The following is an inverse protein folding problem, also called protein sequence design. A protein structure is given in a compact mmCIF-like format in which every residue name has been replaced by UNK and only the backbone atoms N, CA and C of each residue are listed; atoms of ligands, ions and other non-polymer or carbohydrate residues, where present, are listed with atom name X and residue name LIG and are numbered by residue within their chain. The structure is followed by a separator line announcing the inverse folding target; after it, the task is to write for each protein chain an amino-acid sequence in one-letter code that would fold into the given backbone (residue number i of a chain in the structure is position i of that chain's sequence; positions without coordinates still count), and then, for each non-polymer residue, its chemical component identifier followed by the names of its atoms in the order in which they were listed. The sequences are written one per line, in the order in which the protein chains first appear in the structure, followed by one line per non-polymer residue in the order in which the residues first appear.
data_IF_190983700582
#
_entry.id   IF_190983700582
#
_cell.length_a   1.000
_cell.length_b   1.000
_cell.length_c   1.000
_cell.angle_alpha   90.00
_cell.angle_beta   90.00
_cell.angle_gamma   90.00
#
_symmetry.space_group_name_H-M   'P 1'
#
loop_
_entity.id
_entity.type
_entity.pdbx_description
1 polymer ?
#
# COMPACT_ATOMS: atom_id res chain seq x y z
N UNK A 1 30.77 -15.79 17.49
CA UNK A 1 30.27 -17.29 17.29
C UNK A 1 30.50 -18.48 17.73
N UNK A 2 29.42 -18.74 18.11
CA UNK A 2 29.74 -20.71 19.20
C UNK A 2 28.72 -21.30 17.94
N UNK A 3 29.67 -22.42 17.61
CA UNK A 3 29.43 -23.44 16.60
C UNK A 3 28.59 -24.62 17.69
N UNK A 4 27.42 -25.16 17.44
CA UNK A 4 26.81 -26.26 17.92
C UNK A 4 27.48 -27.32 16.99
N UNK A 5 27.79 -28.37 18.34
CA UNK A 5 29.00 -29.81 17.42
C UNK A 5 26.98 -30.95 16.87
N UNK A 6 27.68 -31.25 16.00
CA UNK A 6 26.74 -32.57 15.43
C UNK A 6 26.86 -33.47 16.12
N UNK A 7 25.92 -34.76 17.00
CA UNK A 7 26.46 -35.61 17.06
C UNK A 7 26.11 -36.75 16.10
N UNK A 8 26.85 -37.66 16.10
CA UNK A 8 27.18 -38.96 15.93
C UNK A 8 26.96 -40.43 16.86
N UNK A 9 26.08 -40.72 16.20
CA UNK A 9 25.94 -42.57 17.09
C UNK A 9 26.88 -43.35 16.70
N UNK A 10 27.92 -43.60 17.33
CA UNK A 10 28.38 -45.23 17.05
C UNK A 10 27.96 -46.18 18.11
N UNK A 11 28.36 -47.39 17.53
CA UNK A 11 27.64 -48.80 18.48
C UNK A 11 28.49 -48.92 19.60
N UNK A 12 27.25 -49.94 19.63
CA UNK A 12 27.73 -50.41 22.04
C UNK A 12 29.27 -51.50 21.46
N UNK A 13 29.79 -51.35 22.36
CA UNK A 13 30.66 -52.59 22.88
C UNK A 13 30.17 -53.06 24.57
N UNK A 14 29.93 -54.06 25.20
CA UNK A 14 30.07 -54.68 26.43
C UNK A 14 31.18 -54.56 27.37
N UNK A 15 31.41 -54.28 28.80
CA UNK A 15 32.90 -54.81 29.26
C UNK A 15 32.85 -54.34 30.66
N UNK A 16 31.97 -54.60 31.71
CA UNK A 16 32.73 -54.55 33.10
C UNK A 16 32.76 -54.02 33.85
N UNK A 17 31.82 -53.52 35.37
CA UNK A 17 31.85 -53.13 36.46
C UNK A 17 32.85 -52.59 36.88
N UNK A 18 33.12 -51.40 37.51
CA UNK A 18 33.82 -50.95 38.88
C UNK A 18 32.21 -49.73 39.53
N UNK A 19 32.41 -49.89 40.61
CA UNK A 19 31.72 -48.64 41.38
C UNK A 19 32.46 -47.18 41.66
N UNK A 20 31.94 -46.52 40.72
CA UNK A 20 32.57 -45.44 41.06
C UNK A 20 31.17 -44.39 41.25
N UNK A 21 30.92 -43.74 42.32
CA UNK A 21 29.90 -42.68 42.52
C UNK A 21 30.08 -41.26 41.96
N UNK A 22 29.45 -41.39 40.83
CA UNK A 22 29.61 -40.13 39.83
C UNK A 22 28.07 -39.08 40.38
N UNK A 23 28.81 -38.15 40.72
CA UNK A 23 27.55 -36.65 40.90
C UNK A 23 27.36 -36.64 39.97
N UNK A 24 25.97 -36.70 38.88
CA UNK A 24 25.22 -35.94 37.96
C UNK A 24 25.05 -34.79 38.39
N UNK A 25 25.89 -33.70 37.98
CA UNK A 25 25.60 -32.44 37.68
C UNK A 25 24.57 -32.17 36.41
N UNK A 26 23.25 -32.65 36.48
CA UNK A 26 22.30 -32.38 35.10
C UNK A 26 22.63 -30.61 35.36
N UNK A 27 23.31 -30.16 34.22
CA UNK A 27 23.46 -29.04 33.45
C UNK A 27 22.03 -28.78 32.67
N UNK A 28 20.76 -28.33 33.46
CA UNK A 28 20.15 -27.54 32.90
C UNK A 28 20.23 -26.71 31.36
N UNK A 29 20.00 -27.39 30.28
CA UNK A 29 20.18 -27.03 28.82
C UNK A 29 19.25 -25.94 28.84
N UNK A 30 19.26 -24.89 28.82
CA UNK A 30 18.77 -23.40 28.18
C UNK A 30 18.13 -23.97 27.11
N UNK A 31 16.87 -23.62 26.88
CA UNK A 31 16.39 -24.27 25.38
C UNK A 31 16.80 -22.54 24.59
N UNK A 32 17.99 -23.09 23.43
CA UNK A 32 18.26 -22.44 22.86
C UNK A 32 16.59 -21.84 22.00
N UNK A 33 16.86 -20.11 21.88
CA UNK A 33 15.93 -19.16 20.81
C UNK A 33 15.59 -19.83 19.96
N UNK A 34 14.43 -20.51 19.35
CA UNK A 34 14.59 -20.51 17.97
C UNK A 34 14.48 -19.36 16.99
N UNK A 35 15.25 -19.97 16.49
CA UNK A 35 15.79 -18.86 15.12
C UNK A 35 14.57 -18.38 14.19
N UNK A 36 14.14 -17.01 13.98
CA UNK A 36 12.58 -16.68 13.41
C UNK A 36 12.93 -17.37 12.22
N UNK A 37 12.06 -17.86 11.35
CA UNK A 37 11.93 -18.55 10.16
C UNK A 37 11.84 -17.34 9.04
N UNK A 38 12.46 -17.69 7.65
CA UNK A 38 12.49 -16.07 7.18
C UNK A 38 11.44 -15.42 6.67
N UNK A 39 10.06 -16.29 6.55
CA UNK A 39 8.90 -15.43 6.64
C UNK A 39 8.21 -14.93 8.05
N UNK A 40 8.68 -15.10 9.21
CA UNK A 40 8.52 -14.18 10.62
C UNK A 40 9.33 -13.04 10.40
N UNK A 41 10.97 -12.59 9.70
CA UNK A 41 11.24 -11.65 9.70
C UNK A 41 10.80 -10.58 9.07
N UNK A 42 10.20 -10.93 7.55
CA UNK A 42 9.74 -10.28 6.76
C UNK A 42 8.37 -9.54 7.23
N UNK A 43 7.42 -9.94 8.21
CA UNK A 43 6.19 -9.64 8.68
C UNK A 43 6.68 -8.65 10.31
N UNK A 44 7.92 -8.76 10.74
CA UNK A 44 8.76 -7.84 11.59
C UNK A 44 9.05 -6.57 11.14
N UNK A 45 8.90 -6.18 9.67
CA UNK A 45 9.38 -4.76 8.99
C UNK A 45 7.82 -4.10 8.89
N UNK A 46 6.50 -4.96 9.35
CA UNK A 46 5.43 -4.21 8.95
C UNK A 46 4.83 -4.12 10.43
N UNK A 47 3.79 -2.86 10.69
CA UNK A 47 2.92 -3.01 11.50
C UNK A 47 1.60 -4.03 11.69
N UNK A 48 1.65 -4.85 12.39
CA UNK A 48 0.34 -5.54 12.27
C UNK A 48 -1.17 -5.02 11.96
N UNK A 49 -1.64 -5.77 11.16
CA UNK A 49 -3.41 -5.42 10.65
C UNK A 49 -4.10 -4.75 12.11
N UNK A 50 -3.96 -5.93 13.18
CA UNK A 50 -4.81 -6.10 14.50
C UNK A 50 -4.00 -4.88 15.39
N UNK A 51 -3.80 -3.29 14.77
CA UNK A 51 -3.31 -2.09 15.38
C UNK A 51 -4.17 -1.75 16.65
N UNK A 52 -3.75 -1.12 17.45
CA UNK A 52 -3.94 -1.01 18.61
C UNK A 52 -4.50 0.88 18.64
N UNK A 53 -5.15 1.70 19.68
CA UNK A 53 -4.98 2.83 19.71
C UNK A 53 -3.20 3.38 19.80
N UNK A 54 -2.48 2.00 20.53
CA UNK A 54 -1.31 2.90 21.01
C UNK A 54 -0.51 2.46 20.09
N UNK A 55 -0.64 1.93 19.44
CA UNK A 55 -0.04 1.04 17.81
C UNK A 55 -0.41 1.64 16.74
N UNK A 56 -1.28 2.37 16.53
CA UNK A 56 -2.03 3.01 15.49
C UNK A 56 -1.25 4.12 14.79
N UNK A 57 -0.20 4.92 15.38
CA UNK A 57 0.92 5.26 15.19
C UNK A 57 2.55 5.36 14.68
N UNK A 58 2.43 3.87 15.39
CA UNK A 58 4.08 3.40 14.84
C UNK A 58 4.48 3.52 13.55
N UNK A 59 5.50 3.64 13.27
CA UNK A 59 6.34 3.06 12.22
C UNK A 59 7.60 2.52 12.51
N UNK A 60 7.84 1.32 11.80
CA UNK A 60 9.10 0.38 12.32
C UNK A 60 10.09 0.77 11.61
N UNK A 61 9.98 1.79 10.61
CA UNK A 61 11.35 2.64 9.93
C UNK A 61 11.21 4.40 10.34
N UNK A 62 11.25 4.81 10.98
CA UNK A 62 11.43 6.64 10.70
C UNK A 62 12.50 7.14 10.42
N UNK A 63 12.85 7.61 9.60
CA UNK A 63 13.97 8.39 8.86
C UNK A 63 14.30 9.67 9.62
N UNK A 64 13.07 10.09 10.42
CA UNK A 64 13.41 11.46 11.42
C UNK A 64 14.04 10.87 12.53
N UNK A 65 13.56 9.38 12.87
CA UNK A 65 14.73 9.47 14.08
C UNK A 65 15.55 8.49 14.07
N UNK A 66 15.44 7.44 13.07
CA UNK A 66 16.63 6.61 12.71
C UNK A 66 18.23 7.28 12.47
N UNK A 67 19.02 7.08 14.03
CA UNK A 67 20.08 7.31 14.29
C UNK A 67 21.33 6.82 12.80
N UNK A 68 20.99 5.46 12.35
CA UNK A 68 21.96 4.90 11.23
C UNK A 68 21.79 5.49 9.97
N UNK A 69 20.96 6.73 9.92
CA UNK A 69 20.32 7.35 8.64
C UNK A 69 21.55 8.19 8.23
N UNK A 70 22.77 8.19 8.31
CA UNK A 70 23.74 9.19 8.39
C UNK A 70 23.58 10.16 7.35
N UNK A 71 24.18 11.52 7.81
CA UNK A 71 23.87 12.83 7.25
C UNK A 71 24.46 12.80 5.79
N UNK A 72 24.09 12.54 4.90
CA UNK A 72 24.34 12.73 3.58
C UNK A 72 23.30 12.93 2.53
N UNK A 73 23.59 13.36 0.91
CA UNK A 73 22.54 14.15 0.36
C UNK A 73 21.64 12.61 0.13
N UNK A 74 22.05 11.14 0.07
CA UNK A 74 21.04 9.98 0.34
C UNK A 74 19.51 10.26 1.32
N UNK A 75 20.41 10.39 2.64
CA UNK A 75 19.68 10.37 3.53
C UNK A 75 18.61 11.58 3.67
N UNK A 76 18.97 12.99 3.22
CA UNK A 76 17.71 13.91 3.19
C UNK A 76 16.99 13.97 2.07
N UNK A 77 17.62 13.06 1.03
CA UNK A 77 16.81 12.82 -0.13
C UNK A 77 15.55 11.94 0.78
N UNK A 78 16.02 10.51 1.37
CA UNK A 78 14.98 9.42 2.00
C UNK A 78 13.43 10.54 3.29
N UNK A 79 14.90 11.64 3.78
CA UNK A 79 13.73 12.38 4.54
C UNK A 79 12.69 13.54 4.15
N UNK A 80 12.90 13.85 3.24
CA UNK A 80 12.11 14.80 2.17
C UNK A 80 11.33 13.69 1.83
N UNK A 81 11.23 12.60 1.47
CA UNK A 81 10.77 11.49 0.43
C UNK A 81 9.45 11.21 1.63
N UNK A 82 10.09 11.20 2.85
CA UNK A 82 9.22 10.85 3.89
C UNK A 82 8.00 11.47 3.98
N UNK A 83 8.58 12.88 4.02
CA UNK A 83 7.52 14.74 4.39
C UNK A 83 6.71 14.44 3.36
N UNK A 84 7.56 14.59 2.19
CA UNK A 84 6.31 14.51 0.74
C UNK A 84 5.02 13.19 1.27
N UNK A 85 5.60 11.91 1.55
CA UNK A 85 4.78 10.78 1.73
C UNK A 85 3.47 11.20 2.44
N UNK A 86 3.93 11.58 3.68
CA UNK A 86 2.88 12.17 5.00
C UNK A 86 2.01 13.41 4.77
N UNK A 87 2.45 14.35 4.04
CA UNK A 87 2.14 15.49 3.56
C UNK A 87 1.86 16.15 2.58
N UNK A 88 1.85 15.52 1.31
CA UNK A 88 2.21 15.59 -0.14
C UNK A 88 1.17 17.02 -0.03
N UNK A 89 0.11 17.34 0.07
CA UNK A 89 -0.52 18.59 -0.25
C UNK A 89 0.26 19.61 0.71
N UNK A 90 1.02 19.55 1.69
CA UNK A 90 2.31 20.69 1.73
C UNK A 90 3.23 20.79 1.49
N UNK A 91 4.11 19.46 1.42
CA UNK A 91 5.27 19.43 0.91
C UNK A 91 5.10 19.39 -0.83
N UNK A 92 4.44 19.47 -1.68
CA UNK A 92 4.49 19.48 -2.89
C UNK A 92 3.14 20.08 -3.33
N UNK A 93 2.77 21.49 -2.91
CA UNK A 93 1.50 21.84 -3.47
C UNK A 93 1.17 22.26 -5.05
N UNK A 94 1.88 22.09 -5.56
CA UNK A 94 2.13 22.51 -6.96
C UNK A 94 1.90 20.97 -7.87
N UNK A 95 1.69 19.88 -7.17
CA UNK A 95 2.41 18.43 -7.40
C UNK A 95 0.36 17.62 -6.90
N UNK A 96 0.04 17.94 -5.84
CA UNK A 96 -0.44 17.50 -5.12
C UNK A 96 -2.35 18.30 -5.29
N UNK A 97 -3.05 17.91 -6.19
CA UNK A 97 -4.10 19.24 -6.70
C UNK A 97 -5.38 18.71 -5.81
N UNK A 98 -5.51 18.01 -4.68
CA UNK A 98 -6.12 17.37 -3.65
C UNK A 98 -5.85 17.94 -2.32
N UNK A 99 -6.54 17.14 -1.60
CA UNK A 99 -6.24 17.48 -0.13
C UNK A 99 -5.91 15.92 0.33
N UNK A 100 -5.39 14.95 -0.58
CA UNK A 100 -5.24 13.56 -0.22
C UNK A 100 -3.34 13.68 0.02
N UNK A 101 -2.79 12.63 0.98
CA UNK A 101 -1.43 12.53 0.92
C UNK A 101 -1.07 10.65 0.69
N UNK A 102 0.01 10.87 0.11
CA UNK A 102 0.57 8.63 -0.26
C UNK A 102 -0.31 8.33 1.48
N UNK A 103 0.27 8.83 2.75
CA UNK A 103 0.18 8.13 3.82
C UNK A 103 -1.29 7.99 3.99
N UNK A 104 -2.36 8.63 3.02
CA UNK A 104 -3.87 8.71 3.36
C UNK A 104 -4.38 7.11 3.44
N UNK A 105 -3.43 6.14 2.14
CA UNK A 105 -4.04 5.35 1.59
C UNK A 105 -3.11 3.88 2.02
N UNK A 106 -1.58 4.34 2.00
CA UNK A 106 -0.83 3.61 2.12
C UNK A 106 -0.35 3.81 4.13
N UNK A 107 -1.23 3.44 4.77
CA UNK A 107 -1.29 3.62 6.27
C UNK A 107 0.54 4.01 7.10
N UNK A 108 0.77 4.07 8.18
CA UNK A 108 1.30 4.38 8.95
C UNK A 108 2.57 4.45 7.80
N UNK A 109 2.92 5.26 7.02
CA UNK A 109 3.89 5.73 5.91
C UNK A 109 4.15 4.58 5.14
N UNK A 110 3.46 3.71 4.90
CA UNK A 110 3.54 2.57 3.77
C UNK A 110 3.83 1.33 4.28
N UNK A 111 4.01 1.02 6.03
CA UNK A 111 4.32 -0.25 6.97
C UNK A 111 3.49 -0.58 7.47
N UNK A 112 2.07 -0.66 7.10
CA UNK A 112 1.08 -0.91 7.74
C UNK A 112 0.14 -2.83 7.29
N UNK A 113 0.72 -3.35 7.94
CA UNK A 113 0.17 -4.58 6.59
C UNK A 113 -1.37 -4.71 6.02
N UNK A 114 -2.03 -5.11 5.32
CA UNK A 114 -3.48 -5.01 4.69
C UNK A 114 -4.00 -3.70 4.56
N UNK A 115 -2.87 -2.87 4.51
CA UNK A 115 -3.29 -1.23 4.52
C UNK A 115 -2.17 -0.65 3.57
N UNK A 116 -2.05 -1.71 2.10
CA UNK A 116 -1.32 -0.99 0.75
C UNK A 116 0.10 -1.24 1.39
N UNK A 117 0.96 -1.66 2.02
CA UNK A 117 2.42 -1.77 2.38
C UNK A 117 3.14 -1.62 1.21
N UNK A 118 4.03 -0.65 1.49
CA UNK A 118 5.20 -0.42 0.20
C UNK A 118 6.67 -0.73 0.97
N UNK A 119 6.36 -1.52 1.76
CA UNK A 119 7.54 -2.34 2.83
C UNK A 119 8.55 -3.17 1.14
N UNK A 120 9.19 -3.51 0.81
CA UNK A 120 9.89 -4.17 -0.06
C UNK A 120 9.09 -4.42 -1.64
N UNK A 121 7.87 -2.84 -1.76
CA UNK A 121 7.88 -2.86 -3.35
C UNK A 121 8.55 -2.57 -4.11
N UNK A 122 10.04 -1.50 -4.04
CA UNK A 122 11.21 -1.60 -4.84
C UNK A 122 11.66 -2.07 -5.36
N UNK A 123 11.70 -3.83 -4.69
CA UNK A 123 12.05 -4.83 -5.04
C UNK A 123 11.22 -5.56 -6.43
N UNK A 124 9.97 -5.21 -6.66
CA UNK A 124 9.16 -5.63 -7.40
C UNK A 124 9.05 -5.04 -8.93
N UNK A 125 9.66 -4.24 -8.97
CA UNK A 125 9.86 -3.05 -10.41
C UNK A 125 11.02 -3.49 -11.32
N UNK A 126 11.33 -3.20 -12.14
CA UNK A 126 10.47 -3.23 -13.19
C UNK A 126 9.17 -4.25 -13.26
N UNK A 127 8.08 -3.51 -13.14
CA UNK A 127 6.68 -4.67 -13.53
C UNK A 127 5.90 -4.03 -14.45
N UNK A 128 4.77 -5.19 -15.16
CA UNK A 128 4.06 -4.81 -16.49
C UNK A 128 2.38 -4.16 -15.67
N UNK A 129 2.23 -3.04 -16.16
CA UNK A 129 1.01 -2.80 -15.49
C UNK A 129 0.11 -2.74 -16.79
N UNK A 130 -0.86 -3.51 -16.24
CA UNK A 130 -2.18 -3.91 -17.12
C UNK A 130 -3.17 -3.30 -17.61
N UNK A 131 -3.24 -2.16 -16.85
CA UNK A 131 -4.10 -0.77 -17.24
C UNK A 131 -3.55 0.00 -18.17
N UNK A 132 -2.71 0.13 -18.37
CA UNK A 132 -1.93 1.18 -19.09
C UNK A 132 -0.89 0.33 -20.68
N UNK A 133 -0.85 -0.93 -19.79
CA UNK A 133 -0.45 -1.71 -21.12
C UNK A 133 1.22 -1.73 -21.63
N UNK A 134 2.10 -1.26 -20.60
CA UNK A 134 3.38 -1.29 -20.52
C UNK A 134 4.22 -1.49 -19.39
N UNK A 135 5.80 -1.81 -19.66
CA UNK A 135 6.47 -1.73 -18.41
C UNK A 135 6.03 -0.30 -17.27
N UNK A 136 6.36 -0.34 -16.15
CA UNK A 136 6.62 0.40 -15.19
C UNK A 136 7.34 0.06 -14.39
N UNK A 137 8.93 1.39 -14.37
CA UNK A 137 9.62 1.68 -13.25
C UNK A 137 8.86 2.40 -11.62
N UNK A 138 9.54 1.77 -10.90
CA UNK A 138 8.76 2.87 -9.58
C UNK A 138 8.68 4.27 -9.35
N UNK A 139 9.11 5.18 -10.12
CA UNK A 139 9.25 6.29 -10.98
C UNK A 139 7.91 6.57 -11.57
N UNK A 140 7.44 5.78 -12.57
CA UNK A 140 6.65 5.62 -13.11
C UNK A 140 5.04 5.46 -12.54
N UNK A 141 4.88 4.59 -11.66
CA UNK A 141 4.75 4.10 -10.73
C UNK A 141 3.91 5.38 -9.53
N UNK A 142 4.88 5.78 -9.33
CA UNK A 142 4.79 6.78 -8.45
C UNK A 142 3.78 8.52 -9.07
N UNK A 143 4.74 8.11 -10.36
CA UNK A 143 3.73 9.06 -11.28
C UNK A 143 2.56 9.17 -11.72
N UNK A 144 1.96 7.96 -11.85
CA UNK A 144 0.75 7.29 -11.78
C UNK A 144 -0.27 7.87 -10.85
N UNK A 145 0.47 7.63 -9.51
CA UNK A 145 -0.19 7.44 -8.43
C UNK A 145 -0.50 9.36 -8.13
N UNK A 146 0.65 10.24 -8.32
CA UNK A 146 0.23 11.60 -8.35
C UNK A 146 -0.61 11.92 -9.66
N UNK A 147 -1.02 11.59 -10.56
CA UNK A 147 -2.10 11.79 -11.40
C UNK A 147 -3.34 11.46 -11.43
N UNK A 148 -3.25 10.08 -10.53
CA UNK A 148 -4.35 9.49 -10.54
C UNK A 148 -5.05 9.53 -8.60
N UNK A 149 -4.27 9.49 -7.97
CA UNK A 149 -4.95 9.40 -6.34
C UNK A 149 -4.60 11.64 -6.08
N UNK A 150 -4.30 11.91 -6.31
CA UNK A 150 -3.72 13.09 -5.69
C UNK A 150 -4.09 14.43 -6.85
N UNK A 151 -4.46 14.04 -8.16
CA UNK A 151 -5.12 14.73 -9.38
C UNK A 151 -4.03 15.49 -10.03
N UNK A 152 -2.52 15.19 -9.96
CA UNK A 152 -1.55 16.22 -10.07
C UNK A 152 -1.78 16.94 -11.92
N UNK A 153 -2.15 18.01 -11.36
CA UNK A 153 -2.45 19.29 -12.63
C UNK A 153 -1.18 19.90 -13.41
N UNK A 154 -0.17 19.98 -12.04
CA UNK A 154 1.23 20.80 -12.52
C UNK A 154 1.93 19.73 -13.46
N UNK A 155 1.35 18.75 -13.17
CA UNK A 155 2.98 18.17 -14.51
C UNK A 155 2.02 18.20 -16.12
N UNK A 156 1.08 19.20 -16.03
CA UNK A 156 1.09 19.49 -17.45
C UNK A 156 2.22 20.18 -17.70
N UNK A 157 2.96 20.04 -18.65
CA UNK A 157 3.92 20.89 -19.37
C UNK A 157 2.88 21.62 -20.88
N UNK A 158 2.62 22.94 -20.46
CA UNK A 158 2.13 23.97 -21.19
C UNK A 158 2.96 23.91 -22.59
N UNK A 159 2.78 22.50 -23.54
CA UNK A 159 2.63 23.15 -25.01
C UNK A 159 2.09 23.96 -25.40
N UNK A 160 3.10 25.14 -25.97
CA UNK A 160 2.62 26.22 -26.41
C UNK A 160 1.52 26.02 -28.03
N UNK A 161 1.27 24.61 -28.02
CA UNK A 161 0.73 23.97 -29.42
C UNK A 161 -0.62 23.10 -29.14
N UNK A 162 -1.31 23.65 -27.96
CA UNK A 162 -2.66 23.42 -28.17
C UNK A 162 -2.63 21.43 -28.02
N UNK A 163 -2.66 21.38 -26.60
CA UNK A 163 -3.36 19.99 -26.04
C UNK A 163 -2.62 18.60 -26.41
N UNK A 164 -1.39 17.97 -26.73
CA UNK A 164 -0.92 17.13 -26.92
C UNK A 164 -0.33 16.61 -25.03
N UNK A 165 -1.47 16.14 -24.09
CA UNK A 165 -0.84 15.30 -22.95
C UNK A 165 0.27 14.50 -23.46
N UNK A 166 1.43 15.06 -24.15
CA UNK A 166 2.78 14.03 -23.97
C UNK A 166 3.71 14.10 -23.11
N UNK A 167 3.38 15.30 -21.62
CA UNK A 167 4.21 15.04 -20.71
C UNK A 167 3.27 14.88 -19.38
N UNK A 168 3.74 13.37 -19.64
CA UNK A 168 3.68 12.76 -18.07
C UNK A 168 4.22 13.60 -17.16
N UNK A 169 4.23 13.74 -15.75
CA UNK A 169 5.35 13.95 -14.88
C UNK A 169 6.58 13.62 -15.32
N UNK A 170 7.38 13.94 -15.33
CA UNK A 170 8.94 13.70 -15.25
C UNK A 170 9.36 13.06 -14.25
N UNK A 171 9.41 11.69 -14.20
CA UNK A 171 9.81 10.67 -13.59
C UNK A 171 11.51 11.24 -13.18
N UNK A 172 11.98 12.02 -13.37
CA UNK A 172 13.13 12.55 -12.77
C UNK A 172 13.11 14.11 -12.13
N UNK A 173 11.63 13.88 -11.91
CA UNK A 173 11.44 15.26 -10.94
C UNK A 173 11.79 14.94 -9.76
N UNK A 174 12.12 16.04 -9.11
CA UNK A 174 13.22 15.60 -7.34
C UNK A 174 11.90 15.07 -6.26
N UNK A 175 10.35 15.83 -6.28
CA UNK A 175 9.61 14.98 -5.64
C UNK A 175 9.16 13.27 -6.06
N UNK A 176 9.18 13.27 -7.03
CA UNK A 176 9.57 11.38 -7.79
C UNK A 176 10.59 10.91 -6.91
N UNK A 177 11.43 11.63 -7.43
CA UNK A 177 12.89 11.07 -7.24
C UNK A 177 13.05 10.53 -5.18
N UNK A 178 12.51 11.91 -4.35
CA UNK A 178 12.56 11.55 -3.23
C UNK A 178 11.78 10.37 -2.69
N UNK A 179 10.42 10.40 -3.47
CA UNK A 179 9.28 9.24 -2.80
C UNK A 179 9.71 8.19 -3.19
N UNK A 180 10.82 7.74 -4.42
CA UNK A 180 11.55 6.75 -5.00
C UNK A 180 12.05 5.97 -3.99
N UNK A 181 13.31 7.12 -3.75
CA UNK A 181 14.28 6.86 -2.33
C UNK A 181 14.01 6.52 -1.01
N UNK A 182 12.65 6.90 -0.51
CA UNK A 182 12.71 6.74 0.41
C UNK A 182 11.64 5.02 0.70
N UNK A 183 10.83 4.72 -0.48
CA UNK A 183 10.19 3.54 -0.89
C UNK A 183 11.37 2.77 -0.88
N UNK A 184 12.66 3.10 -1.66
CA UNK A 184 13.43 1.98 -1.20
C UNK A 184 14.21 1.81 -0.23
N UNK A 185 14.14 3.21 0.77
CA UNK A 185 14.68 2.99 2.02
C UNK A 185 13.91 1.78 2.53
N UNK A 186 13.01 1.82 2.65
CA UNK A 186 11.82 1.06 3.52
C UNK A 186 11.56 -0.38 2.84
N UNK A 187 12.34 -0.48 1.21
CA UNK A 187 12.68 -1.73 1.44
C UNK A 187 13.87 -2.47 1.17
N UNK A 188 14.92 -1.70 1.67
CA UNK A 188 16.28 -2.42 1.98
C UNK A 188 16.31 -3.60 2.82
N UNK A 189 15.66 -3.61 4.03
CA UNK A 189 15.32 -5.07 4.86
C UNK A 189 14.41 -5.87 4.81
N UNK A 190 13.60 -5.67 3.49
CA UNK A 190 13.12 -6.51 3.26
C UNK A 190 13.45 -7.92 2.26
N UNK A 191 14.90 -7.29 1.33
CA UNK A 191 15.12 -7.93 0.75
C UNK A 191 15.10 -7.58 -1.08
N UNK A 192 15.06 -8.34 -2.08
CA UNK A 192 15.21 -8.12 -3.02
C UNK A 192 14.20 -9.22 -3.83
N UNK A 193 12.77 -8.95 -4.09
CA UNK A 193 12.24 -10.10 -4.59
C UNK A 193 10.85 -9.80 -5.01
N UNK A 194 10.50 -9.99 -6.30
CA UNK A 194 9.04 -9.92 -6.85
C UNK A 194 7.89 -10.39 -6.15
N UNK A 195 8.46 -11.71 -5.45
CA UNK A 195 6.87 -11.82 -4.85
C UNK A 195 7.13 -11.48 -3.44
N UNK A 196 6.19 -10.69 -2.67
CA UNK A 196 5.96 -9.97 -1.33
C UNK A 196 4.79 -11.19 -0.63
N UNK A 197 5.59 -11.19 0.31
CA UNK A 197 4.37 -12.16 1.33
C UNK A 197 2.88 -11.27 1.48
N UNK A 198 2.85 -10.06 1.65
CA UNK A 198 1.85 -9.26 1.64
C UNK A 198 0.79 -8.81 0.64
N UNK A 199 1.08 -9.04 -0.74
CA UNK A 199 0.90 -8.43 -1.82
C UNK A 199 -0.38 -9.16 -1.77
N UNK A 200 -1.45 -8.33 -2.42
CA UNK A 200 -2.84 -9.03 -2.30
C UNK A 200 -3.63 -9.80 -1.39
N UNK A 201 -2.70 -9.62 0.11
CA UNK A 201 -3.27 -9.75 1.56
C UNK A 201 -4.76 -9.06 1.96
N UNK A 202 -4.73 -8.07 0.97
CA UNK A 202 -6.09 -7.20 1.23
C UNK A 202 -7.14 -7.26 0.23
N UNK A 203 -7.06 -7.96 -0.70
CA UNK A 203 -8.00 -8.80 -2.16
C UNK A 203 -9.30 -9.40 -1.31
N UNK A 204 -10.50 -9.42 -1.33
CA UNK A 204 -11.67 -9.54 -0.79
C UNK A 204 -11.81 -11.26 -1.85
N UNK A 205 -12.21 -12.29 -1.34
CA UNK A 205 -12.06 -13.50 -1.57
C UNK A 205 -12.86 -13.91 -2.64
N UNK A 206 -12.62 -14.40 -3.98
CA UNK A 206 -13.14 -14.74 -5.13
C UNK A 206 -15.07 -14.85 -4.91
N UNK A 207 -15.08 -16.03 -4.08
CA UNK A 207 -16.21 -16.47 -3.44
C UNK A 207 -17.05 -15.82 -2.59
N UNK A 208 -16.19 -14.59 -2.13
CA UNK A 208 -17.14 -13.32 -1.52
C UNK A 208 -17.39 -12.00 -1.84
N UNK A 209 -17.47 -12.39 -3.86
CA UNK A 209 -17.12 -11.34 -4.23
C UNK A 209 -18.93 -11.11 -4.69
N UNK A 210 -19.52 -10.05 -4.41
CA UNK A 210 -20.78 -9.39 -5.08
C UNK A 210 -20.98 -8.80 -6.11
N UNK A 211 -21.59 -9.42 -7.29
CA UNK A 211 -21.94 -8.37 -8.19
C UNK A 211 -22.08 -7.08 -8.35
N UNK A 212 -21.32 -6.17 -9.25
CA UNK A 212 -21.96 -5.04 -8.84
C UNK A 212 -22.87 -4.25 -9.14
N UNK A 213 -24.08 -4.72 -9.61
CA UNK A 213 -25.55 -4.96 -9.66
C UNK A 213 -26.49 -4.87 -8.40
N UNK A 214 -25.84 -5.97 -8.09
CA UNK A 214 -26.20 -6.65 -6.60
C UNK A 214 -26.26 -5.52 -5.52
N UNK A 215 -24.96 -5.20 -5.73
CA UNK A 215 -24.72 -4.20 -4.67
C UNK A 215 -25.38 -2.79 -4.04
N UNK A 216 -25.92 -2.87 -3.20
CA UNK A 216 -26.90 -1.49 -2.72
C UNK A 216 -26.32 0.10 -1.79
N UNK A 217 -26.30 0.83 -2.80
CA UNK A 217 -26.06 2.10 -2.28
C UNK A 217 -26.23 3.07 -1.28
N UNK A 218 -27.82 2.67 -1.09
CA UNK A 218 -28.78 2.90 -0.11
C UNK A 218 -28.13 2.34 1.04
N UNK A 219 -28.01 0.53 1.46
CA UNK A 219 -27.51 -0.25 2.22
C UNK A 219 -26.46 0.52 2.40
N UNK A 220 -25.40 0.45 1.32
CA UNK A 220 -23.94 1.41 1.63
C UNK A 220 -24.03 2.72 2.22
N UNK A 221 -24.66 3.68 1.97
CA UNK A 221 -25.17 4.59 2.90
C UNK A 221 -25.20 4.82 4.00
N UNK A 222 -25.94 3.78 4.61
CA UNK A 222 -26.55 3.44 6.26
C UNK A 222 -24.94 3.13 6.92
N UNK A 223 -24.60 2.13 6.13
CA UNK A 223 -23.03 1.60 6.82
C UNK A 223 -22.04 2.42 6.80
N UNK A 224 -22.25 3.52 6.25
CA UNK A 224 -21.06 4.20 5.78
C UNK A 224 -21.61 5.50 6.99
N UNK A 225 -22.62 5.86 7.48
CA UNK A 225 -22.77 7.32 8.43
C UNK A 225 -22.67 6.25 9.88
N UNK A 226 -22.53 5.08 9.90
CA UNK A 226 -23.07 3.80 11.21
C UNK A 226 -21.00 3.86 11.74
N UNK A 227 -20.37 3.52 10.60
CA UNK A 227 -19.21 3.04 10.79
C UNK A 227 -18.06 4.02 10.63
N UNK A 228 -18.25 5.03 9.30
CA UNK A 228 -17.05 5.34 9.11
C UNK A 228 -17.57 7.24 9.33
N UNK A 229 -18.44 7.67 9.19
CA UNK A 229 -18.57 9.15 9.40
C UNK A 229 -18.27 9.55 10.74
N UNK A 230 -17.93 9.12 11.62
CA UNK A 230 -17.11 9.56 13.04
C UNK A 230 -15.89 10.45 12.13
N UNK A 231 -15.20 10.06 11.18
CA UNK A 231 -13.49 9.93 11.10
C UNK A 231 -13.46 10.60 9.59
N UNK A 232 -14.76 10.55 8.37
CA UNK A 232 -14.94 10.86 7.35
C UNK A 232 -15.74 11.75 7.03
N UNK A 233 -16.52 12.38 8.44
CA UNK A 233 -17.77 13.39 8.11
C UNK A 233 -18.99 12.72 7.40
N UNK A 234 -19.72 13.22 7.54
CA UNK A 234 -20.99 12.54 6.63
C UNK A 234 -21.55 13.34 5.20
N UNK A 235 -20.67 14.08 5.29
CA UNK A 235 -19.79 14.51 3.49
C UNK A 235 -18.73 14.23 2.87
N UNK A 236 -17.90 13.03 3.50
CA UNK A 236 -16.61 12.09 3.47
C UNK A 236 -15.65 13.20 3.07
N UNK A 237 -16.10 14.28 3.33
CA UNK A 237 -14.77 15.15 3.08
C UNK A 237 -13.29 15.45 4.39
N UNK A 238 -13.56 14.08 5.37
CA UNK A 238 -13.03 14.07 6.83
C UNK A 238 -12.87 15.23 7.66
N UNK A 239 -12.89 14.83 8.74
CA UNK A 239 -12.88 15.61 10.19
C UNK A 239 -11.28 15.32 10.60
N UNK A 240 -10.86 16.46 11.33
CA UNK A 240 -9.67 16.50 11.89
C UNK A 240 -9.76 15.80 13.39
N UNK A 241 -8.24 14.99 13.45
CA UNK A 241 -8.45 14.54 14.88
C UNK A 241 -6.89 14.47 14.86
N UNK A 242 -6.87 15.19 15.97
CA UNK A 242 -5.73 15.48 16.53
C UNK A 242 -4.77 16.32 14.86
N UNK A 243 -3.50 15.82 14.97
CA UNK A 243 -2.67 16.39 13.85
C UNK A 243 -2.97 15.50 12.59
N UNK A 244 -4.19 14.16 12.47
CA UNK A 244 -4.36 14.43 11.24
C UNK A 244 -5.85 13.97 10.76
N UNK A 245 -6.31 14.30 9.53
CA UNK A 245 -7.50 14.59 8.64
C UNK A 245 -7.52 13.07 8.37
N UNK A 246 -8.46 12.43 8.11
CA UNK A 246 -9.03 11.54 7.15
C UNK A 246 -8.91 12.09 6.02
N UNK A 247 -8.73 11.17 4.91
CA UNK A 247 -8.84 12.31 3.94
C UNK A 247 -10.33 12.09 2.98
N UNK A 248 -10.71 13.12 2.15
CA UNK A 248 -11.75 13.45 1.50
C UNK A 248 -12.10 11.95 0.28
N UNK A 249 -12.99 11.55 0.90
CA UNK A 249 -13.48 10.13 -0.09
C UNK A 249 -14.50 10.38 -1.12
N UNK A 250 -14.54 11.38 -1.69
CA UNK A 250 -15.27 12.07 -3.09
C UNK A 250 -15.46 13.48 -2.66
N UNK A 251 -15.94 14.31 -4.30
CA UNK A 251 -16.26 15.74 -4.66
C UNK A 251 -14.32 16.04 -5.23
N UNK A 252 -14.48 17.45 -5.45
CA UNK A 252 -13.56 17.75 -6.27
C UNK A 252 -11.76 17.51 -5.28
N UNK A 253 -12.15 17.36 -4.36
CA UNK A 253 -10.54 17.26 -3.91
C UNK A 253 -10.38 15.93 -2.94
N UNK A 254 -10.86 14.82 -3.76
CA UNK A 254 -10.46 13.49 -4.01
C UNK A 254 -9.87 13.16 -5.14
N UNK A 255 -9.47 11.30 -5.08
CA UNK A 255 -8.51 10.73 -5.96
C UNK A 255 -9.45 11.22 -7.27
N UNK A 256 -9.18 11.06 -8.53
CA UNK A 256 -10.22 10.77 -9.67
C UNK A 256 -11.04 9.39 -9.91
N UNK A 257 -11.21 9.58 -11.22
CA UNK A 257 -12.26 7.99 -11.38
C UNK A 257 -10.98 7.52 -12.33
N UNK A 258 -9.98 7.58 -12.39
CA UNK A 258 -8.92 6.81 -12.45
C UNK A 258 -7.87 6.34 -11.41
N UNK A 259 -8.49 6.48 -10.53
CA UNK A 259 -7.65 5.49 -9.50
C UNK A 259 -7.64 4.30 -8.53
N UNK A 260 -6.59 3.46 -8.05
CA UNK A 260 -6.99 2.61 -8.26
C UNK A 260 -8.60 2.30 -6.84
N UNK A 261 -8.37 2.93 -6.09
CA UNK A 261 -9.68 3.46 -4.72
C UNK A 261 -11.21 3.52 -6.29
N UNK A 262 -11.26 3.92 -7.15
CA UNK A 262 -11.91 4.19 -7.97
C UNK A 262 -12.92 2.83 -8.25
N UNK A 263 -12.00 1.52 -8.17
CA UNK A 263 -12.55 0.64 -8.62
C UNK A 263 -13.09 -0.19 -6.78
N UNK A 264 -14.63 -0.53 -7.39
CA UNK A 264 -15.12 -0.81 -5.94
C UNK A 264 -14.46 -2.06 -5.23
N UNK A 265 -14.44 -3.24 -6.18
CA UNK A 265 -13.72 -4.37 -5.03
C UNK A 265 -12.45 -3.80 -4.92
N UNK A 266 -11.42 -3.47 -4.85
CA UNK A 266 -10.03 -2.55 -4.62
C UNK A 266 -10.34 -1.92 -3.56
N UNK A 267 -11.14 -0.84 -3.21
CA UNK A 267 -11.66 -0.06 -2.18
C UNK A 267 -12.18 -1.09 -1.06
N UNK A 268 -13.20 -1.70 -1.55
CA UNK A 268 -13.76 -2.73 -1.00
C UNK A 268 -12.89 -3.58 0.47
N UNK A 269 -11.31 -4.15 -0.68
CA UNK A 269 -10.58 -4.57 0.42
C UNK A 269 -9.87 -4.35 1.22
N UNK A 270 -9.61 -2.58 0.91
CA UNK A 270 -8.40 -1.75 1.81
C UNK A 270 -10.02 -1.59 2.91
N UNK A 271 -11.21 -0.91 2.70
CA UNK A 271 -12.58 -0.76 3.80
C UNK A 271 -12.26 -1.85 4.85
N UNK A 272 -12.35 -3.48 3.70
CA UNK A 272 -12.42 -4.72 4.73
C UNK A 272 -11.33 -5.04 5.85
N UNK A 273 -10.16 -4.42 4.80
CA UNK A 273 -8.63 -4.99 6.21
C UNK A 273 -7.75 -4.02 6.73
N UNK A 274 -8.35 -2.54 6.22
CA UNK A 274 -7.33 -1.46 7.10
C UNK A 274 -7.99 -0.40 7.58
N UNK A 275 -9.83 -0.69 7.28
CA UNK A 275 -10.66 0.61 7.97
C UNK A 275 -12.04 -0.11 8.75
N UNK A 276 -12.15 0.63 9.87
CA UNK A 276 -12.33 1.67 10.41
C UNK A 276 -10.56 1.55 11.02
N UNK A 277 -9.85 2.74 10.65
CA UNK A 277 -8.46 3.15 11.38
C UNK A 277 -8.02 2.01 12.62
N UNK A 278 -8.65 2.01 13.58
CA UNK A 278 -8.30 2.47 14.96
C UNK A 278 -9.41 0.31 15.56
N UNK A 279 -9.87 -0.09 14.06
CA UNK A 279 -10.20 -1.36 14.72
C UNK A 279 -10.71 -2.23 13.24
N UNK A 280 -9.27 -2.76 12.62
CA UNK A 280 -9.29 -3.09 11.49
C UNK A 280 -9.93 -4.42 11.19
N UNK A 281 -10.28 -5.07 10.52
CA UNK A 281 -11.08 -6.26 9.81
C UNK A 281 -12.25 -6.24 10.45
N UNK A 282 -12.75 -5.37 11.69
CA UNK A 282 -14.49 -5.40 12.07
C UNK A 282 -15.08 -5.96 10.77
N UNK A 283 -15.74 -5.16 9.89
CA UNK A 283 -16.25 -5.35 8.66
C UNK A 283 -15.95 -6.66 8.22
N UNK A 284 -17.31 -7.30 7.91
CA UNK A 284 -16.94 -8.10 7.16
C UNK A 284 -17.17 -7.93 5.41
N UNK A 285 -17.10 -8.75 4.88
CA UNK A 285 -16.80 -8.77 3.25
C UNK A 285 -17.79 -7.61 2.25
N UNK A 286 -19.09 -8.35 2.68
CA UNK A 286 -20.10 -7.82 2.28
C UNK A 286 -20.34 -5.93 2.75
N UNK A 287 -20.33 -5.80 4.14
CA UNK A 287 -20.32 -4.76 4.67
C UNK A 287 -19.05 -3.63 4.10
N UNK A 288 -17.55 -4.17 3.39
CA UNK A 288 -17.43 -3.50 3.13
C UNK A 288 -17.23 -3.36 1.49
N UNK A 289 -17.89 -4.32 0.31
CA UNK A 289 -18.27 -4.01 -0.67
C UNK A 289 -19.45 -3.26 -0.64
N UNK A 290 -20.72 -2.81 0.25
CA UNK A 290 -21.95 -2.31 -0.10
C UNK A 290 -20.92 -0.68 0.33
N UNK A 291 -20.41 -0.57 1.08
CA UNK A 291 -19.84 1.03 1.58
C UNK A 291 -18.58 1.21 0.49
N UNK A 292 -18.03 0.22 0.15
CA UNK A 292 -16.92 0.99 -1.66
C UNK A 292 -18.15 1.08 -2.54
N UNK A 293 -19.32 0.70 -2.99
CA UNK A 293 -20.46 1.03 -3.66
C UNK A 293 -20.49 2.25 -3.35
N UNK A 294 -21.10 2.67 -2.44
CA UNK A 294 -21.83 3.67 -2.23
C UNK A 294 -20.83 4.93 -2.47
N UNK A 295 -19.50 4.76 -1.98
CA UNK A 295 -18.51 5.98 -1.87
C UNK A 295 -17.66 5.99 -3.84
N UNK A 296 -18.07 5.03 -4.55
CA UNK A 296 -17.72 5.12 -5.84
C UNK A 296 -18.76 5.15 -6.58
N UNK A 297 -20.41 5.85 -5.68
CA UNK A 297 -21.60 6.21 -6.65
C UNK A 297 -21.17 7.37 -6.50
N UNK A 298 -20.70 8.36 -5.72
CA UNK A 298 -20.38 9.47 -5.34
C UNK A 298 -19.32 10.54 -6.77
N UNK A 299 -19.66 11.50 -6.87
CA UNK A 299 -19.50 12.39 -8.04
C UNK A 299 -17.11 12.70 -7.39
N UNK A 300 -16.38 12.78 -8.43
CA UNK A 300 -14.97 12.60 -8.36
C UNK A 300 -14.94 13.11 -9.86
N UNK A 301 -13.42 14.05 -9.23
CA UNK A 301 -12.85 14.48 -10.56
C UNK A 301 -12.39 13.05 -11.78
N UNK A 302 -12.47 13.46 -12.99
CA UNK A 302 -12.45 12.72 -14.42
C UNK A 302 -11.18 12.88 -14.28
N UNK A 303 -10.83 11.53 -14.57
CA UNK A 303 -9.24 11.17 -15.35
C UNK A 303 -8.78 11.67 -16.21
N UNK A 304 -7.75 12.80 -16.75
CA UNK A 304 -7.91 12.82 -18.50
C UNK A 304 -7.45 12.02 -19.18
N UNK A 305 -6.39 11.10 -18.83
CA UNK A 305 -6.22 10.29 -19.95
C UNK A 305 -6.72 8.71 -19.81
N UNK A 306 -8.00 8.93 -19.38
CA UNK A 306 -8.86 7.09 -19.23
C UNK A 306 -8.88 6.51 -20.07
N UNK A 307 -8.80 7.33 -21.42
CA UNK A 307 -8.97 6.99 -22.78
C UNK A 307 -7.94 5.97 -23.43
N UNK A 308 -6.97 6.26 -22.28
CA UNK A 308 -5.65 5.37 -22.72
C UNK A 308 -5.58 3.85 -21.40
N UNK A 309 -6.55 3.86 -20.63
CA UNK A 309 -6.79 2.70 -19.63
C UNK A 309 -7.03 1.39 -20.21
N UNK A 310 -6.86 0.52 -19.99
CA UNK A 310 -7.52 -0.48 -20.87
C UNK A 310 -7.16 -0.70 -21.98
N UNK A 311 -6.22 -0.68 -23.06
CA UNK A 311 -6.39 -0.35 -24.46
C UNK A 311 -6.39 -1.98 -24.87
N UNK A 312 -5.34 -2.54 -24.11
CA UNK A 312 -4.71 -4.09 -24.41
C UNK A 312 -5.52 -5.48 -23.42
N UNK A 313 -5.95 -4.67 -22.39
CA UNK A 313 -6.64 -5.51 -21.75
C UNK A 313 -8.24 -5.80 -21.57
N UNK A 314 -9.04 -6.29 -20.89
CA UNK A 314 -10.86 -6.46 -20.43
C UNK A 314 -10.43 -5.22 -19.23
N UNK A 315 -11.60 -4.11 -19.55
CA UNK A 315 -12.21 -3.31 -18.17
C UNK A 315 -12.62 -4.34 -17.02
N UNK A 316 -12.02 -4.17 -15.66
CA UNK A 316 -12.30 -5.00 -14.89
C UNK A 316 -13.90 -4.68 -14.96
N UNK A 317 -14.73 -6.07 -13.69
CA UNK A 317 -16.19 -5.59 -14.08
C UNK A 317 -16.52 -4.49 -12.57
N UNK A 318 -15.85 -4.16 -11.77
CA UNK A 318 -15.79 -3.25 -10.58
C UNK A 318 -15.19 -1.55 -11.08
N UNK A 319 -14.81 -1.71 -11.92
CA UNK A 319 -14.05 -0.54 -12.58
C UNK A 319 -15.77 0.37 -12.99
N UNK A 320 -16.18 0.82 -12.39
CA UNK A 320 -17.63 1.49 -12.27
C UNK A 320 -17.72 3.02 -13.43
N UNK A 321 -16.57 3.43 -13.36
CA UNK A 321 -16.66 4.80 -14.19
C UNK A 321 -16.08 4.85 -15.50
N UNK A 322 -15.69 3.57 -15.83
CA UNK A 322 -15.62 2.91 -17.40
C UNK A 322 -16.59 2.72 -18.49
N UNK A 323 -16.66 3.31 -19.48
CA UNK A 323 -17.92 2.75 -20.04
C UNK A 323 -18.15 1.14 -20.42
N UNK A 324 -19.26 0.71 -20.28
CA UNK A 324 -18.98 -0.86 -20.71
C UNK A 324 -19.81 -1.05 -21.66
N UNK A 325 -19.01 -1.43 -23.23
CA UNK A 325 -19.85 -1.96 -24.38
C UNK A 325 -19.12 -0.54 -25.20
N UNK A 326 -18.55 0.55 -24.71
CA UNK A 326 -17.65 1.07 -25.89
C UNK A 326 -17.48 0.14 -27.69
N UNK A 327 -17.67 1.06 -28.64
CA UNK A 327 -17.38 0.43 -29.86
C UNK A 327 -15.95 -0.29 -30.27
N UNK A 328 -15.26 -0.82 -30.88
CA UNK A 328 -13.72 -1.44 -30.82
C UNK A 328 -13.08 -0.16 -30.51
N UNK A 329 -11.88 0.20 -29.86
CA UNK A 329 -11.07 1.49 -30.21
C UNK A 329 -10.25 1.56 -30.85
N UNK A 330 -9.81 2.24 -31.86
CA UNK A 330 -9.32 2.28 -32.81
C UNK A 330 -7.95 1.39 -32.69
N UNK A 331 -7.57 0.72 -33.61
CA UNK A 331 -6.38 0.21 -33.72
C UNK A 331 -5.01 0.98 -33.09
N UNK A 332 -4.40 0.68 -32.16
CA UNK A 332 -3.05 1.45 -31.93
C UNK A 332 -2.09 1.36 -33.46
N UNK A 333 -2.00 2.62 -34.12
CA UNK A 333 -0.56 2.92 -34.49
C UNK A 333 0.61 2.87 -34.17
N UNK A 334 1.10 1.64 -34.06
CA UNK A 334 2.74 1.58 -33.63
C UNK A 334 3.44 2.88 -34.81
N UNK A 335 3.70 3.68 -34.00
CA UNK A 335 4.85 4.64 -34.16
C UNK A 335 6.26 4.10 -32.93
#
# INVERSE_FOLDING_TARGET
MAVCPRTTRHGRKEGNVRHAAILLMSALAAPCPAQPTGGDTLHALLIPASTTMVTAWDMPQNPLTDSSLALSPRAERVRRGFRLFVRTPDEAPAVAANGLACGNCHLNAGQRERALPLTGVAGVFPEYNKREGRIFSLEDRIVGCFMRSENATAFRADTPSGGTFRTFPDTSAEEVAALAEYIRWISERAGVGKSLPWRGLNTIPGDSLIAIERLDPIRGKALFQERCSSCHGVDGQGVAIGDKKAGPLWGPRSWNDGAGAARVYTLAGFIRYAMPYLDPGSLNAEEAQQIARYINAMPRPKFPLKRYDYLRTRIPPDAVYYPRGAPERPPLNDH
#
